data_IF_026646363412
#
_entry.id   IF_026646363412
#
_cell.length_a   1.000
_cell.length_b   1.000
_cell.length_c   1.000
_cell.angle_alpha   90.00
_cell.angle_beta   90.00
_cell.angle_gamma   90.00
#
_symmetry.space_group_name_H-M   'P 1'
#
loop_
_entity.id
_entity.type
_entity.pdbx_description
1 polymer ?
#
# COMPACT_ATOMS: atom_id res chain seq x y z
N UNK A 1 21.24 -53.24 19.25
CA UNK A 1 21.58 -51.81 19.31
C UNK A 1 20.32 -51.05 17.96
N UNK A 2 18.99 -50.58 18.95
CA UNK A 2 18.07 -50.05 18.11
C UNK A 2 18.87 -49.00 17.99
N UNK A 3 18.67 -48.51 16.47
CA UNK A 3 18.83 -47.18 15.70
C UNK A 3 17.89 -46.96 15.59
N UNK A 4 16.83 -46.06 16.74
CA UNK A 4 15.84 -45.54 16.44
C UNK A 4 16.48 -44.06 15.76
N UNK A 5 16.32 -43.92 14.63
CA UNK A 5 15.73 -42.30 13.64
C UNK A 5 14.82 -41.80 13.78
N UNK A 6 15.33 -40.90 14.81
CA UNK A 6 14.43 -39.97 15.49
C UNK A 6 14.46 -39.21 13.88
N UNK A 7 12.97 -39.27 13.51
CA UNK A 7 12.42 -38.66 12.10
C UNK A 7 12.36 -37.07 12.62
N UNK A 8 13.50 -36.55 12.54
CA UNK A 8 13.36 -34.46 12.63
C UNK A 8 11.96 -34.02 11.88
N UNK A 9 10.82 -34.07 12.69
CA UNK A 9 9.51 -33.04 12.42
C UNK A 9 10.66 -32.09 11.67
N UNK A 10 10.27 -31.95 10.25
CA UNK A 10 10.20 -30.64 9.22
C UNK A 10 9.17 -30.49 9.34
N UNK A 11 8.76 -28.88 9.40
CA UNK A 11 7.01 -28.71 9.10
C UNK A 11 7.51 -28.07 7.45
N UNK A 12 6.92 -27.68 6.96
CA UNK A 12 6.67 -27.16 5.92
C UNK A 12 5.60 -26.28 5.11
N UNK A 13 4.95 -25.33 5.21
CA UNK A 13 3.80 -25.10 4.80
C UNK A 13 4.34 -23.50 4.15
N UNK A 14 3.11 -23.25 2.67
CA UNK A 14 3.47 -21.99 1.52
C UNK A 14 2.01 -21.02 1.67
N UNK A 15 1.73 -19.78 1.73
CA UNK A 15 0.84 -19.38 1.21
C UNK A 15 1.01 -18.43 0.56
N UNK A 16 -0.28 -17.61 -0.32
CA UNK A 16 0.08 -16.39 -0.76
C UNK A 16 -0.28 -15.00 0.19
N UNK A 17 0.84 -13.86 -0.73
CA UNK A 17 1.07 -12.86 -0.12
C UNK A 17 0.68 -11.81 -0.77
N UNK A 18 -0.99 -11.29 -0.51
CA UNK A 18 -1.31 -10.89 -1.71
C UNK A 18 -1.31 -8.98 -1.81
N UNK A 19 -0.69 -8.33 -3.08
CA UNK A 19 -0.92 -7.09 -3.50
C UNK A 19 -2.36 -6.55 -2.90
N UNK A 20 -2.09 -5.05 -2.89
CA UNK A 20 -3.51 -4.22 -2.41
C UNK A 20 -3.50 -3.06 -3.00
N UNK A 21 -4.64 -2.40 -3.08
CA UNK A 21 -4.60 -1.28 -3.70
C UNK A 21 -5.40 -0.57 -3.38
N UNK A 22 -5.52 1.00 -3.19
CA UNK A 22 -5.84 1.86 -2.20
C UNK A 22 -7.48 2.47 -3.30
N UNK A 23 -8.98 1.92 -2.85
CA UNK A 23 -9.45 2.97 -3.68
C UNK A 23 -9.61 4.18 -3.15
N UNK A 24 -9.39 4.68 -2.10
CA UNK A 24 -9.31 5.59 -0.71
C UNK A 24 -8.11 6.01 -0.29
N UNK A 25 -7.48 6.77 -0.67
CA UNK A 25 -6.37 7.15 0.58
C UNK A 25 -6.01 9.13 0.82
N UNK A 26 -6.97 9.35 2.60
CA UNK A 26 -7.07 10.59 2.55
C UNK A 26 -5.66 10.53 3.64
N UNK A 27 -4.99 11.71 2.95
CA UNK A 27 -3.90 11.89 4.04
C UNK A 27 -4.41 13.56 4.84
N UNK A 28 -4.58 13.99 6.04
CA UNK A 28 -4.52 14.98 6.56
C UNK A 28 -3.19 15.66 6.72
N UNK A 29 -2.92 16.91 5.82
CA UNK A 29 -2.44 17.80 6.49
C UNK A 29 -1.95 17.88 7.78
N UNK A 30 -1.11 18.07 7.91
CA UNK A 30 -0.95 18.61 9.60
C UNK A 30 -0.78 18.07 11.04
N UNK A 31 -1.69 16.78 10.67
CA UNK A 31 -2.16 16.02 11.93
C UNK A 31 -0.81 15.03 11.87
N UNK A 32 0.13 15.64 12.28
CA UNK A 32 1.23 14.21 12.75
C UNK A 32 0.50 14.10 14.34
N UNK A 33 0.40 13.34 14.87
CA UNK A 33 0.13 12.43 15.93
C UNK A 33 0.98 12.38 16.76
N UNK A 34 0.93 12.56 18.24
CA UNK A 34 1.81 12.18 18.96
C UNK A 34 2.48 10.91 18.61
N UNK A 35 2.41 10.18 17.74
CA UNK A 35 3.53 9.07 17.22
C UNK A 35 4.37 9.56 15.70
N UNK A 36 3.87 10.63 15.56
CA UNK A 36 4.86 11.80 14.15
C UNK A 36 4.25 10.92 12.98
N UNK A 37 3.49 10.37 12.96
CA UNK A 37 2.67 9.84 11.68
C UNK A 37 1.60 10.80 10.82
N UNK A 38 1.51 10.88 9.55
CA UNK A 38 0.13 11.90 9.69
C UNK A 38 -1.44 10.56 9.83
N UNK A 39 -2.55 11.47 10.33
CA UNK A 39 -3.40 11.03 10.14
C UNK A 39 -3.65 10.34 8.78
N UNK A 40 -4.54 9.53 8.59
CA UNK A 40 -5.05 9.14 7.43
C UNK A 40 -6.39 8.19 7.45
N UNK A 41 -7.11 8.46 6.35
CA UNK A 41 -8.51 7.22 5.93
C UNK A 41 -8.04 6.55 4.51
N UNK A 42 -8.11 5.36 5.07
CA UNK A 42 -7.63 4.19 3.97
C UNK A 42 -8.83 3.58 3.21
N UNK A 43 -9.15 3.01 1.99
CA UNK A 43 -10.27 2.19 1.81
C UNK A 43 -9.52 1.02 1.26
N UNK A 44 -9.38 0.22 1.05
CA UNK A 44 -8.18 -0.93 0.35
C UNK A 44 -9.06 -1.83 0.11
N UNK A 45 -8.13 -2.60 -0.78
CA UNK A 45 -9.05 -3.96 -1.28
C UNK A 45 -7.34 -4.88 -2.11
N UNK A 46 -7.89 -6.12 -1.73
CA UNK A 46 -6.67 -6.98 -1.83
C UNK A 46 -6.39 -7.13 -3.33
N UNK A 47 -5.24 -7.92 -4.03
CA UNK A 47 -5.49 -8.55 -5.67
C UNK A 47 -5.33 -9.65 -5.84
N UNK A 48 -5.67 -10.30 -6.72
CA UNK A 48 -4.99 -11.87 -6.92
C UNK A 48 -3.61 -12.00 -7.36
N UNK A 49 -2.90 -10.54 -7.87
CA UNK A 49 -1.31 -10.67 -7.82
C UNK A 49 -1.05 -10.89 -6.14
N UNK A 50 -0.01 -11.99 -6.34
CA UNK A 50 0.61 -12.01 -4.61
C UNK A 50 2.01 -13.01 -4.89
N UNK A 51 2.80 -12.44 -3.75
CA UNK A 51 3.94 -13.06 -3.63
C UNK A 51 3.78 -14.43 -2.88
N UNK A 52 4.67 -15.49 -3.54
CA UNK A 52 4.42 -16.95 -2.35
C UNK A 52 5.78 -16.72 -1.26
N UNK A 53 4.82 -16.87 0.15
CA UNK A 53 5.80 -16.96 1.54
C UNK A 53 5.63 -18.45 1.76
N UNK A 54 6.68 -19.26 2.21
CA UNK A 54 7.02 -20.27 2.64
C UNK A 54 7.81 -20.28 3.59
N UNK A 55 7.36 -21.20 4.97
CA UNK A 55 7.07 -21.03 6.07
C UNK A 55 8.04 -22.63 6.46
N UNK A 56 9.29 -22.99 6.69
CA UNK A 56 9.99 -23.90 7.23
C UNK A 56 10.08 -24.01 8.84
N UNK A 57 10.15 -24.97 9.38
CA UNK A 57 10.57 -25.03 10.54
C UNK A 57 11.92 -26.33 10.72
N UNK A 58 13.04 -25.74 11.44
CA UNK A 58 13.89 -26.83 11.96
C UNK A 58 14.21 -27.12 13.51
N UNK A 59 13.83 -27.68 14.20
CA UNK A 59 14.45 -27.72 15.39
C UNK A 59 16.19 -27.76 15.80
N UNK A 60 16.79 -28.02 14.89
CA UNK A 60 18.22 -28.16 14.79
C UNK A 60 18.48 -26.69 14.86
N UNK A 61 17.63 -25.60 13.86
CA UNK A 61 18.29 -24.20 13.77
C UNK A 61 18.42 -23.36 14.95
N UNK A 62 19.41 -22.64 14.95
CA UNK A 62 19.33 -21.90 16.44
C UNK A 62 19.24 -20.23 16.13
N UNK A 63 18.79 -20.03 14.87
CA UNK A 63 18.09 -18.26 14.54
C UNK A 63 17.21 -18.60 13.03
N UNK A 64 16.40 -17.11 13.39
CA UNK A 64 15.50 -17.18 12.50
C UNK A 64 16.21 -16.83 11.61
N UNK A 65 15.69 -16.97 9.90
CA UNK A 65 16.20 -16.40 8.34
C UNK A 65 15.38 -16.17 7.60
N UNK A 66 15.19 -14.66 6.96
CA UNK A 66 14.13 -14.60 5.56
C UNK A 66 15.47 -14.79 4.35
N UNK A 67 15.03 -15.27 3.32
CA UNK A 67 15.42 -15.52 2.13
C UNK A 67 14.12 -15.00 1.02
N UNK A 68 15.14 -14.03 0.22
CA UNK A 68 14.34 -13.72 -1.08
C UNK A 68 14.99 -14.00 -2.35
N UNK A 69 14.05 -14.21 -3.53
CA UNK A 69 14.70 -14.85 -4.77
C UNK A 69 14.81 -13.26 -5.92
N UNK A 70 14.02 -12.33 -5.11
CA UNK A 70 14.60 -10.75 -6.08
C UNK A 70 14.07 -9.87 -4.65
N UNK A 71 13.94 -8.53 -5.33
CA UNK A 71 13.62 -7.38 -4.09
C UNK A 71 14.99 -6.15 -4.16
N UNK A 72 14.64 -5.54 -3.18
CA UNK A 72 15.80 -4.98 -2.89
C UNK A 72 16.86 -5.08 -1.52
N UNK A 73 18.31 -5.18 -1.90
CA UNK A 73 19.11 -5.85 -1.06
C UNK A 73 18.72 -4.77 0.28
N UNK A 74 18.64 -5.21 1.56
CA UNK A 74 17.89 -4.68 2.79
C UNK A 74 18.56 -5.97 4.34
N UNK A 75 18.96 -5.06 4.93
CA UNK A 75 19.73 -5.78 6.36
C UNK A 75 18.79 -6.74 6.35
N UNK A 76 19.18 -7.79 7.27
CA UNK A 76 17.96 -8.97 7.34
C UNK A 76 16.70 -8.30 8.39
N UNK A 77 17.91 -7.63 9.68
CA UNK A 77 16.84 -6.82 10.44
C UNK A 77 15.84 -5.57 10.00
N UNK A 78 16.05 -5.05 8.71
CA UNK A 78 15.12 -4.08 8.39
C UNK A 78 14.26 -4.75 7.17
N UNK A 79 13.94 -6.04 6.90
CA UNK A 79 13.43 -6.96 6.50
C UNK A 79 11.95 -7.00 6.90
N UNK A 80 10.65 -6.43 6.81
CA UNK A 80 9.35 -6.64 7.23
C UNK A 80 9.45 -7.88 7.48
N UNK A 81 9.30 -9.02 6.88
CA UNK A 81 8.89 -10.58 7.61
C UNK A 81 9.94 -11.34 8.09
N UNK A 82 10.79 -10.63 8.53
CA UNK A 82 12.13 -10.58 9.63
C UNK A 82 11.53 -10.47 10.80
N UNK A 83 11.06 -9.08 10.63
CA UNK A 83 10.55 -8.47 11.73
C UNK A 83 9.61 -9.09 12.56
N UNK A 84 8.72 -9.42 11.70
CA UNK A 84 7.41 -10.22 11.60
C UNK A 84 7.57 -11.39 12.65
N UNK A 85 8.02 -11.99 12.31
CA UNK A 85 8.95 -13.34 12.38
C UNK A 85 9.26 -13.47 13.97
N UNK A 86 10.28 -12.73 14.17
CA UNK A 86 10.90 -12.10 15.32
C UNK A 86 10.05 -11.67 16.60
N UNK A 87 9.07 -10.46 16.09
CA UNK A 87 8.00 -10.26 16.88
C UNK A 87 7.13 -11.10 17.38
N UNK A 88 6.88 -11.96 16.34
CA UNK A 88 5.83 -13.50 16.60
C UNK A 88 6.59 -14.21 17.83
N UNK A 89 8.01 -14.93 17.33
CA UNK A 89 8.44 -15.34 18.61
C UNK A 89 8.74 -14.98 20.22
N UNK A 90 8.80 -13.66 20.02
CA UNK A 90 8.88 -13.13 20.97
C UNK A 90 7.53 -13.18 21.89
N UNK A 91 6.41 -12.42 21.40
CA UNK A 91 5.49 -12.16 21.93
C UNK A 91 4.77 -13.50 22.37
N UNK A 92 5.18 -14.78 21.94
CA UNK A 92 4.60 -16.07 22.12
C UNK A 92 5.87 -17.11 22.77
N UNK A 93 6.95 -16.56 23.06
CA UNK A 93 7.97 -17.01 23.98
C UNK A 93 8.12 -18.68 22.56
N UNK A 94 8.38 -18.04 21.82
CA UNK A 94 8.68 -19.63 21.00
C UNK A 94 10.56 -19.50 20.68
N UNK A 95 10.72 -20.19 20.87
CA UNK A 95 12.57 -20.42 19.57
C UNK A 95 12.87 -20.17 18.54
N UNK A 96 13.98 -19.72 18.16
CA UNK A 96 14.06 -19.47 16.76
C UNK A 96 14.60 -21.04 16.16
N UNK A 97 13.37 -20.93 15.12
CA UNK A 97 14.24 -22.28 13.96
C UNK A 97 13.39 -22.57 13.15
N UNK A 98 13.12 -21.21 12.73
CA UNK A 98 11.63 -20.72 11.36
C UNK A 98 13.24 -20.15 10.26
N UNK A 99 12.98 -20.95 8.82
CA UNK A 99 13.37 -20.03 7.95
C UNK A 99 11.65 -19.65 7.14
N UNK A 100 11.88 -18.32 6.70
CA UNK A 100 10.85 -17.84 5.81
C UNK A 100 11.46 -17.66 4.20
N UNK A 101 11.10 -18.31 3.34
CA UNK A 101 11.44 -18.08 2.12
C UNK A 101 10.01 -17.17 1.00
N UNK A 102 10.74 -16.08 0.43
CA UNK A 102 9.63 -15.07 -0.34
C UNK A 102 9.91 -15.75 -2.00
N UNK A 103 9.01 -15.99 -2.51
CA UNK A 103 9.09 -15.94 -4.23
C UNK A 103 8.41 -14.42 -4.56
N UNK A 104 9.22 -13.25 -5.00
CA UNK A 104 8.28 -12.30 -5.36
C UNK A 104 8.37 -11.98 -6.62
N UNK A 105 6.61 -11.54 -7.09
CA UNK A 105 6.10 -11.18 -7.83
C UNK A 105 5.65 -9.92 -7.83
N UNK A 106 5.19 -9.32 -6.54
CA UNK A 106 4.90 -8.05 -6.46
C UNK A 106 6.64 -7.09 -6.31
N UNK A 107 6.20 -6.21 -7.54
CA UNK A 107 7.67 -5.00 -7.68
C UNK A 107 7.12 -4.23 -6.36
N UNK A 108 8.54 -4.03 -5.81
CA UNK A 108 8.98 -2.93 -4.76
C UNK A 108 9.16 -1.80 -5.04
N UNK A 109 8.34 -0.82 -4.15
CA UNK A 109 8.00 0.47 -3.99
C UNK A 109 6.69 1.14 -5.44
N UNK A 110 5.79 0.28 -5.47
CA UNK A 110 4.81 0.21 -6.25
C UNK A 110 3.56 0.79 -5.53
N UNK A 111 3.61 0.80 -4.22
CA UNK A 111 2.48 1.05 -3.56
C UNK A 111 1.30 0.28 -3.48
N UNK A 112 1.86 -0.71 -3.56
CA UNK A 112 1.42 -2.26 -3.69
C UNK A 112 1.48 -2.85 -2.28
N UNK A 113 1.95 -2.64 -1.69
CA UNK A 113 1.86 -3.12 -0.10
C UNK A 113 3.05 -4.65 0.00
N UNK A 114 3.25 -4.87 -0.97
CA UNK A 114 4.31 -6.10 -0.96
C UNK A 114 4.53 -6.38 0.12
N UNK A 115 5.52 -5.69 1.01
CA UNK A 115 6.66 -6.26 2.09
C UNK A 115 6.01 -6.25 3.58
N UNK A 116 4.43 -5.21 3.07
CA UNK A 116 3.89 -5.45 4.43
C UNK A 116 2.45 -7.03 4.50
N UNK A 117 2.50 -7.53 3.07
CA UNK A 117 1.81 -8.72 2.48
C UNK A 117 2.67 -9.65 3.34
N UNK A 118 4.05 -9.79 2.48
CA UNK A 118 4.86 -10.77 3.46
C UNK A 118 5.14 -11.01 4.77
N UNK A 119 4.95 -9.85 5.55
CA UNK A 119 4.91 -9.98 6.67
C UNK A 119 3.85 -10.64 7.51
N UNK A 120 2.66 -10.30 6.93
CA UNK A 120 1.24 -10.66 7.15
C UNK A 120 1.68 -12.05 7.27
N UNK A 121 1.79 -12.47 5.70
CA UNK A 121 1.98 -13.87 5.45
C UNK A 121 2.64 -14.99 6.41
N UNK A 122 3.89 -14.32 6.76
CA UNK A 122 4.63 -14.81 7.78
C UNK A 122 3.54 -15.32 9.40
N UNK A 123 3.18 -13.82 9.96
CA UNK A 123 2.41 -14.23 10.99
C UNK A 123 1.71 -15.22 10.71
N UNK A 124 0.94 -15.08 9.95
CA UNK A 124 -0.38 -15.83 9.68
C UNK A 124 -0.02 -17.90 9.59
N UNK A 125 1.16 -17.68 8.87
CA UNK A 125 1.65 -19.14 9.23
C UNK A 125 2.22 -19.89 9.83
N UNK A 126 2.72 -18.63 11.24
CA UNK A 126 3.19 -19.37 11.95
C UNK A 126 2.16 -19.39 13.40
N UNK A 127 1.04 -18.53 12.86
CA UNK A 127 -0.41 -18.92 13.71
C UNK A 127 -1.14 -20.21 13.24
N UNK A 128 -0.99 -20.46 12.17
CA UNK A 128 -1.51 -21.93 11.89
C UNK A 128 -0.55 -23.14 12.14
N UNK A 129 0.57 -22.78 12.55
CA UNK A 129 1.70 -24.00 13.01
C UNK A 129 1.33 -23.69 14.50
N UNK A 130 1.29 -23.14 14.99
CA UNK A 130 0.74 -22.74 16.42
C UNK A 130 -0.43 -22.91 16.73
N UNK A 131 -1.34 -23.32 16.15
CA UNK A 131 -2.58 -23.51 16.19
C UNK A 131 -3.09 -22.05 16.89
N UNK A 132 -2.44 -20.44 16.89
CA UNK A 132 -3.33 -19.99 17.13
C UNK A 132 -4.19 -19.12 16.24
N UNK A 133 -5.03 -18.01 16.71
CA UNK A 133 -5.68 -17.59 16.05
C UNK A 133 -5.25 -16.01 15.25
N UNK A 134 -5.22 -15.76 13.87
CA UNK A 134 -4.91 -14.69 13.38
C UNK A 134 -5.44 -13.63 13.77
N UNK A 135 -6.44 -13.43 14.25
CA UNK A 135 -6.92 -12.39 15.22
C UNK A 135 -6.79 -11.92 16.73
N UNK A 136 -6.35 -13.46 16.87
CA UNK A 136 -5.94 -12.57 18.55
C UNK A 136 -4.90 -11.23 18.58
N UNK A 137 -5.84 -11.00 19.79
CA UNK A 137 -5.59 -9.48 19.82
C UNK A 137 -3.77 -9.12 19.86
N UNK A 138 -2.93 -10.32 20.54
CA UNK A 138 -1.53 -9.65 20.81
C UNK A 138 -0.77 -9.98 19.01
N UNK A 139 -1.77 -11.09 18.24
CA UNK A 139 -1.05 -10.83 16.88
C UNK A 139 -1.55 -9.70 16.46
N UNK A 140 -2.70 -9.23 16.32
CA UNK A 140 -3.09 -7.88 16.10
C UNK A 140 -1.92 -6.91 15.91
N UNK A 141 -1.90 -6.74 17.30
CA UNK A 141 -0.96 -5.58 18.20
C UNK A 141 0.66 -5.75 17.20
N UNK A 142 0.89 -7.12 17.07
CA UNK A 142 2.21 -7.24 16.45
C UNK A 142 1.86 -6.96 15.46
N UNK A 143 1.39 -7.18 14.46
CA UNK A 143 1.06 -6.86 12.67
C UNK A 143 1.05 -5.20 12.63
N UNK A 144 0.28 -4.43 13.61
CA UNK A 144 0.46 -2.96 13.80
C UNK A 144 1.61 -2.62 13.92
N UNK A 145 2.46 -2.85 15.11
CA UNK A 145 3.93 -2.29 15.55
C UNK A 145 4.90 -2.54 14.05
N UNK A 146 4.65 -3.40 12.84
CA UNK A 146 5.49 -4.13 12.30
C UNK A 146 5.53 -2.78 11.03
N UNK A 147 4.07 -2.51 10.63
CA UNK A 147 3.55 -1.40 9.45
C UNK A 147 2.09 -1.41 9.36
N UNK A 148 1.40 -0.16 9.04
CA UNK A 148 0.31 0.29 8.93
C UNK A 148 -0.59 -0.82 8.09
N UNK A 149 -0.28 -1.26 6.95
CA UNK A 149 -0.77 -2.21 6.25
C UNK A 149 -0.68 -3.59 6.59
N UNK A 150 0.07 -4.06 7.68
CA UNK A 150 0.36 -5.45 8.02
C UNK A 150 -0.91 -6.02 8.39
N UNK A 151 -1.66 -5.25 9.43
CA UNK A 151 -2.74 -5.44 9.94
C UNK A 151 -3.94 -5.69 8.72
N UNK A 152 -4.08 -5.18 8.22
CA UNK A 152 -5.03 -5.14 6.80
C UNK A 152 -5.11 -6.81 6.14
N UNK A 153 -3.62 -7.16 6.06
CA UNK A 153 -3.07 -8.30 5.55
C UNK A 153 -3.68 -9.11 6.25
N UNK A 154 -3.83 -9.65 7.48
CA UNK A 154 -4.46 -10.65 8.26
C UNK A 154 -5.65 -10.92 7.79
N UNK A 155 -6.62 -9.82 7.66
CA UNK A 155 -7.92 -10.59 6.72
C UNK A 155 -7.71 -9.75 5.36
N UNK A 156 -7.42 -10.14 4.18
CA UNK A 156 -7.22 -9.18 2.92
C UNK A 156 -8.43 -8.96 2.34
N UNK A 157 -9.63 -8.74 2.93
CA UNK A 157 -10.90 -8.49 2.53
C UNK A 157 -10.80 -6.68 2.21
N UNK A 158 -12.08 -6.36 1.39
CA UNK A 158 -11.84 -4.71 0.98
C UNK A 158 -12.26 -4.57 2.48
N UNK A 159 -11.47 -3.54 2.88
CA UNK A 159 -12.19 -2.65 4.41
C UNK A 159 -11.40 -1.05 4.58
N UNK A 160 -12.11 -0.39 5.20
CA UNK A 160 -11.83 0.70 5.98
C UNK A 160 -10.93 0.71 7.62
N UNK A 161 -10.06 1.89 6.79
CA UNK A 161 -9.03 2.10 7.94
C UNK A 161 -8.91 2.96 8.45
N UNK A 162 -8.36 3.64 9.23
CA UNK A 162 -8.53 5.00 10.19
C UNK A 162 -7.03 5.33 11.01
N UNK A 163 -7.12 6.47 11.74
CA UNK A 163 -5.86 6.61 12.36
C UNK A 163 -4.58 6.68 11.74
N UNK A 164 -3.58 6.33 11.78
CA UNK A 164 -2.15 6.27 11.19
C UNK A 164 -2.96 5.19 9.72
N UNK A 165 -3.95 4.55 9.59
CA UNK A 165 -4.31 3.87 7.99
C UNK A 165 -4.40 2.30 8.91
N UNK A 166 -3.88 2.26 9.72
CA UNK A 166 -3.58 0.85 10.26
C UNK A 166 -5.18 0.24 11.90
N UNK A 167 -5.96 1.18 11.67
CA UNK A 167 -6.83 0.83 12.38
C UNK A 167 -7.99 0.28 11.48
N UNK A 168 -8.83 -0.87 11.59
CA UNK A 168 -9.56 -1.47 11.43
C UNK A 168 -10.96 -0.69 11.84
N UNK A 169 -11.66 -0.27 10.93
CA UNK A 169 -12.91 0.26 11.22
C UNK A 169 -14.27 -0.95 10.60
N UNK A 170 -14.03 -1.20 9.49
CA UNK A 170 -15.04 -1.65 8.64
C UNK A 170 -14.81 -2.90 7.40
N UNK A 171 -15.11 -3.63 7.76
CA UNK A 171 -14.76 -4.89 6.57
C UNK A 171 -15.68 -4.82 5.65
N UNK A 172 -15.70 -5.13 4.49
CA UNK A 172 -17.27 -5.68 3.16
C UNK A 172 -16.68 -6.91 2.40
N UNK A 173 -17.49 -8.14 3.07
CA UNK A 173 -17.66 -9.44 2.84
C UNK A 173 -18.49 -9.72 1.56
N UNK A 174 -19.23 -8.25 0.65
CA UNK A 174 -19.85 -8.45 -0.48
C UNK A 174 -19.55 -8.11 -1.60
N UNK A 175 -18.37 -7.47 -1.49
CA UNK A 175 -18.06 -6.68 -2.96
C UNK A 175 -17.50 -7.86 -3.76
N UNK A 176 -17.61 -7.28 -5.35
CA UNK A 176 -17.61 -8.32 -6.31
C UNK A 176 -16.45 -8.45 -6.23
N UNK A 177 -15.62 -9.63 -6.87
CA UNK A 177 -14.05 -9.55 -7.86
C UNK A 177 -14.26 -8.47 -8.64
N UNK A 178 -13.26 -7.55 -8.84
CA UNK A 178 -13.44 -6.22 -10.09
C UNK A 178 -12.13 -6.35 -10.75
N UNK A 179 -12.25 -6.81 -12.70
CA UNK A 179 -10.65 -6.75 -13.03
C UNK A 179 -10.18 -5.20 -12.89
N UNK A 180 -8.75 -5.57 -13.00
CA UNK A 180 -8.20 -4.33 -12.67
C UNK A 180 -6.46 -4.61 -13.52
N UNK A 181 -6.58 -3.55 -14.11
CA UNK A 181 -5.05 -3.52 -15.02
C UNK A 181 -4.19 -2.98 -13.88
N UNK A 182 -2.91 -2.95 -13.80
CA UNK A 182 -1.55 -2.21 -12.89
C UNK A 182 -0.25 -2.24 -13.85
N UNK A 183 -0.48 -1.12 -14.20
CA UNK A 183 1.00 -0.08 -14.39
C UNK A 183 2.00 0.33 -13.60
N UNK A 184 3.12 0.03 -13.58
CA UNK A 184 4.39 0.33 -12.96
C UNK A 184 5.48 0.81 -14.11
N UNK A 185 5.35 2.11 -13.99
CA UNK A 185 6.58 3.01 -14.28
C UNK A 185 8.14 2.23 -13.78
N UNK A 186 9.27 2.32 -14.66
CA UNK A 186 10.37 2.26 -13.54
C UNK A 186 11.02 2.74 -12.58
N UNK A 187 10.73 4.57 -12.60
CA UNK A 187 10.49 4.96 -11.19
C UNK A 187 10.05 4.34 -9.93
N UNK A 188 10.46 3.84 -9.25
CA UNK A 188 9.87 3.60 -7.34
C UNK A 188 9.94 5.26 -7.00
N UNK A 189 8.82 5.20 -5.86
CA UNK A 189 8.41 5.92 -4.95
C UNK A 189 8.66 5.31 -3.65
N UNK A 190 9.68 6.14 -2.45
CA UNK A 190 9.44 4.89 -1.01
C UNK A 190 8.69 5.98 -0.84
N UNK A 191 8.02 5.61 0.39
CA UNK A 191 6.79 5.62 1.54
C UNK A 191 7.29 6.73 2.08
N UNK A 192 8.36 7.18 2.36
CA UNK A 192 8.89 8.76 3.37
C UNK A 192 8.86 9.22 2.64
N UNK A 193 9.59 9.30 1.23
CA UNK A 193 9.51 10.70 0.32
C UNK A 193 8.67 10.28 -0.16
N UNK A 194 7.17 10.15 -0.52
CA UNK A 194 5.70 10.47 -0.51
C UNK A 194 5.38 11.41 0.16
N UNK A 195 5.70 11.10 1.34
CA UNK A 195 4.82 11.91 2.59
C UNK A 195 5.78 13.16 2.57
N UNK A 196 7.10 13.07 2.94
CA UNK A 196 7.80 14.42 2.35
C UNK A 196 7.62 15.33 1.49
N UNK A 197 7.04 15.03 0.22
CA UNK A 197 6.88 15.47 -0.75
C UNK A 197 5.50 16.32 -0.72
N UNK A 198 4.46 15.39 -0.68
CA UNK A 198 3.24 15.76 0.10
C UNK A 198 3.55 16.93 1.44
N UNK A 199 4.24 16.88 2.28
CA UNK A 199 4.28 18.12 3.06
C UNK A 199 4.79 19.06 2.75
N UNK A 200 5.22 19.05 1.90
CA UNK A 200 5.97 20.28 0.62
C UNK A 200 5.25 20.84 0.07
N UNK A 201 4.59 19.72 -0.89
CA UNK A 201 3.35 20.27 -1.66
C UNK A 201 2.38 21.01 -0.89
N UNK A 202 1.60 20.97 0.05
CA UNK A 202 0.51 21.38 0.92
C UNK A 202 1.38 22.33 1.50
N UNK A 203 2.78 23.15 1.96
CA UNK A 203 3.10 24.28 2.64
C UNK A 203 3.26 25.25 1.31
N UNK A 204 3.84 24.51 0.42
CA UNK A 204 3.98 25.95 -0.91
C UNK A 204 2.39 26.14 -1.54
N UNK A 205 1.83 25.29 -1.25
CA UNK A 205 0.25 25.72 -2.35
C UNK A 205 -0.07 26.88 -1.11
N UNK A 206 0.22 26.21 -0.07
CA UNK A 206 -0.68 27.37 1.23
C UNK A 206 -0.14 28.93 1.04
N UNK A 207 1.30 29.19 1.01
CA UNK A 207 1.92 29.99 0.91
C UNK A 207 1.28 30.63 -0.60
N UNK A 208 1.24 29.94 -1.95
CA UNK A 208 0.28 30.48 -2.97
C UNK A 208 -0.61 31.11 -2.48
N UNK A 209 -1.44 30.52 -2.15
CA UNK A 209 -3.17 31.02 -1.55
C UNK A 209 -2.86 32.01 -1.03
N UNK A 210 -2.39 32.20 0.11
CA UNK A 210 -2.28 33.40 1.10
C UNK A 210 -1.70 34.49 0.32
N UNK A 211 -0.64 34.64 -0.72
CA UNK A 211 -0.17 35.74 -1.29
C UNK A 211 -1.03 36.37 -2.41
N UNK A 212 -2.18 35.28 -2.70
CA UNK A 212 -3.03 35.60 -3.75
C UNK A 212 -4.06 36.09 -3.38
N UNK A 213 -4.52 36.14 -1.72
CA UNK A 213 -5.65 36.80 -1.16
C UNK A 213 -5.10 37.95 -0.59
N UNK A 214 -3.79 38.58 -0.63
CA UNK A 214 -2.78 40.00 0.20
C UNK A 214 -2.78 40.52 -1.21
N UNK A 215 -2.62 39.81 -2.51
CA UNK A 215 -2.53 40.80 -4.04
C UNK A 215 -3.55 39.96 -5.02
N UNK A 216 -5.08 40.67 -4.62
CA UNK A 216 -6.18 40.54 -5.43
C UNK A 216 -5.64 41.21 -6.86
N UNK A 217 -4.41 40.83 -7.45
CA UNK A 217 -4.48 41.25 -9.37
C UNK A 217 -2.98 40.54 -10.27
N UNK A 218 -2.12 39.77 -9.12
CA UNK A 218 -0.97 39.07 -9.39
C UNK A 218 -0.75 37.90 -10.03
N UNK A 219 -2.02 37.66 -10.67
CA UNK A 219 -2.43 35.91 -10.58
C UNK A 219 -1.74 35.30 -12.17
N UNK A 220 -1.07 36.34 -12.82
CA UNK A 220 -0.54 36.35 -14.19
C UNK A 220 0.72 35.92 -14.41
N UNK A 221 1.79 36.22 -14.04
CA UNK A 221 3.13 36.32 -13.88
C UNK A 221 4.13 35.18 -13.01
N UNK A 222 3.70 34.62 -12.06
CA UNK A 222 4.72 33.87 -11.15
C UNK A 222 4.67 32.31 -11.39
N UNK A 223 4.65 31.87 -12.28
CA UNK A 223 4.45 30.26 -12.54
C UNK A 223 5.93 29.47 -12.94
N UNK A 224 6.72 30.41 -13.44
CA UNK A 224 7.99 30.09 -13.58
C UNK A 224 8.94 30.89 -12.81
N UNK A 225 9.01 30.42 -11.81
CA UNK A 225 10.94 30.98 -11.05
C UNK A 225 10.79 30.23 -9.50
N UNK A 226 12.07 30.06 -9.11
CA UNK A 226 12.15 29.13 -8.19
C UNK A 226 13.20 30.30 -7.50
N UNK A 227 12.14 30.18 -5.74
CA UNK A 227 12.97 31.36 -4.87
C UNK A 227 14.27 31.56 -4.39
N UNK A 228 14.52 32.97 -4.53
CA UNK A 228 15.61 33.61 -4.40
C UNK A 228 15.53 34.71 -3.88
N UNK A 229 15.43 34.99 -2.32
CA UNK A 229 15.23 35.67 -1.13
C UNK A 229 14.36 35.98 -0.29
N UNK A 230 15.23 35.57 0.72
CA UNK A 230 14.69 35.87 2.48
C UNK A 230 14.73 37.03 2.71
N UNK A 231 13.88 38.27 2.59
CA UNK A 231 13.65 39.44 3.51
C UNK A 231 12.05 39.72 3.50
N UNK A 232 11.27 39.87 4.55
CA UNK A 232 10.20 40.89 4.81
C UNK A 232 9.14 39.74 4.26
N UNK A 233 8.75 38.29 5.46
CA UNK A 233 7.50 38.11 5.54
C UNK A 233 6.61 38.71 6.40
N UNK A 234 5.29 39.16 5.67
CA UNK A 234 3.96 39.69 6.56
C UNK A 234 4.05 38.43 7.49
N UNK A 235 3.16 38.46 8.62
CA UNK A 235 2.71 37.06 9.33
C UNK A 235 1.50 36.69 8.33
N UNK A 236 2.02 35.45 7.27
CA UNK A 236 0.63 34.78 7.05
C UNK A 236 -0.06 34.18 8.00
N UNK A 237 -1.30 33.93 8.03
CA UNK A 237 -2.06 33.26 8.65
C UNK A 237 -2.31 31.48 7.62
N UNK A 238 -1.08 30.65 8.65
CA UNK A 238 -0.71 29.36 7.81
C UNK A 238 -2.07 27.94 7.72
N UNK A 239 -3.01 28.92 8.71
CA UNK A 239 -4.04 27.89 9.18
C UNK A 239 -5.14 27.80 7.89
N UNK A 240 -5.11 29.14 7.26
CA UNK A 240 -6.73 29.41 6.60
C UNK A 240 -6.45 28.49 5.06
N UNK A 241 -5.10 28.70 4.77
CA UNK A 241 -5.04 28.03 3.58
C UNK A 241 -4.81 26.57 3.77
N UNK A 242 -4.69 26.00 4.64
CA UNK A 242 -4.30 24.61 4.48
C UNK A 242 -5.98 23.86 4.67
N UNK A 243 -6.74 24.25 5.47
CA UNK A 243 -7.98 23.90 5.41
C UNK A 243 -8.74 23.34 3.92
N UNK A 244 -8.01 23.97 2.76
CA UNK A 244 -8.39 23.39 1.50
C UNK A 244 -7.83 22.02 0.77
N UNK A 245 -6.59 21.65 1.37
CA UNK A 245 -6.24 20.43 1.11
C UNK A 245 -6.56 19.15 2.40
N UNK A 246 -7.47 19.70 3.18
CA UNK A 246 -8.44 18.53 3.51
C UNK A 246 -9.06 17.32 2.86
N UNK A 247 -8.69 16.13 3.50
CA UNK A 247 -9.13 14.73 2.39
C UNK A 247 -10.31 14.85 2.04
N UNK A 248 -11.25 14.13 0.90
CA UNK A 248 -12.51 14.28 0.61
C UNK A 248 -13.03 12.88 2.01
N UNK A 249 -13.89 12.97 2.23
CA UNK A 249 -14.52 12.07 3.32
C UNK A 249 -14.37 10.90 2.58
N UNK A 250 -14.48 9.79 3.36
CA UNK A 250 -14.38 8.08 2.55
C UNK A 250 -16.12 7.52 2.55
N UNK A 251 -16.84 8.85 3.07
CA UNK A 251 -18.36 7.94 3.27
C UNK A 251 -18.93 7.59 2.19
N UNK A 252 -18.72 8.32 1.20
CA UNK A 252 -19.47 7.52 -0.41
C UNK A 252 -18.64 6.27 -1.37
N UNK A 253 -17.50 6.30 -0.88
CA UNK A 253 -16.89 4.87 -1.51
C UNK A 253 -17.43 3.46 -0.18
N UNK A 254 -17.75 4.17 0.73
CA UNK A 254 -17.65 2.85 1.77
C UNK A 254 -19.31 2.74 1.70
N UNK A 255 -20.70 3.36 1.13
CA UNK A 255 -21.89 3.49 0.90
C UNK A 255 -22.02 2.79 -0.37
N UNK A 256 -20.76 2.59 -1.64
CA UNK A 256 -20.74 2.04 -2.49
C UNK A 256 -20.41 0.61 -2.49
N UNK A 257 -19.41 0.49 -1.51
CA UNK A 257 -19.09 -0.94 -1.34
C UNK A 257 -19.66 -1.80 -0.46
N UNK A 258 -21.19 -1.35 0.57
CA UNK A 258 -21.55 -1.82 1.46
C UNK A 258 -22.70 -2.37 -0.06
N UNK A 259 -23.22 -1.90 -0.50
CA UNK A 259 -23.87 -1.70 -1.93
C UNK A 259 -23.68 -2.86 -3.25
N UNK A 260 -22.13 -2.78 -3.23
CA UNK A 260 -21.67 -3.87 -3.72
C UNK A 260 -21.27 -2.80 -5.42
N UNK A 261 -22.05 -1.85 -5.54
CA UNK A 261 -22.11 -0.53 -6.34
C UNK A 261 -20.51 -0.28 -7.06
N UNK A 262 -20.05 -1.24 -8.21
CA UNK A 262 -18.67 -1.28 -9.05
C UNK A 262 -18.74 -0.05 -9.80
N UNK A 263 -20.20 0.57 -10.14
CA UNK A 263 -19.72 1.95 -11.42
C UNK A 263 -19.94 2.73 -10.17
N UNK A 264 -20.36 2.86 -9.27
CA UNK A 264 -19.72 4.24 -8.65
C UNK A 264 -18.65 4.11 -7.65
N UNK A 265 -18.52 2.58 -7.56
CA UNK A 265 -16.21 2.56 -6.84
C UNK A 265 -15.58 3.34 -7.90
N UNK A 266 -15.82 3.02 -9.40
CA UNK A 266 -15.07 3.36 -10.76
C UNK A 266 -14.87 5.30 -10.53
N UNK A 267 -15.94 5.76 -10.24
CA UNK A 267 -15.73 7.26 -9.74
C UNK A 267 -15.34 7.95 -8.88
N UNK A 268 -15.49 7.20 -7.40
CA UNK A 268 -14.70 7.62 -6.31
C UNK A 268 -13.37 7.47 -6.32
N UNK A 269 -12.27 6.92 -6.80
CA UNK A 269 -11.42 6.38 -6.78
C UNK A 269 -10.65 7.80 -6.27
N UNK A 270 -9.92 8.33 -5.32
CA UNK A 270 -9.01 9.34 -4.63
C UNK A 270 -8.06 8.82 -3.96
N UNK A 271 -6.60 9.59 -3.81
CA UNK A 271 -5.87 9.39 -3.03
C UNK A 271 -4.53 10.78 -3.43
N UNK A 272 -4.98 11.71 -2.23
CA UNK A 272 -4.55 12.90 -2.38
C UNK A 272 -2.77 13.29 -2.29
N UNK A 273 -2.40 11.82 -1.26
CA UNK A 273 -0.77 11.71 -1.53
C UNK A 273 -0.07 12.04 -2.59
N UNK A 274 -0.77 11.04 -3.89
CA UNK A 274 -0.40 10.77 -5.05
C UNK A 274 -0.07 12.31 -5.78
N UNK A 275 -0.79 13.50 -4.91
CA UNK A 275 -0.51 14.50 -6.06
C UNK A 275 0.42 15.41 -5.91
N UNK A 276 1.25 15.25 -4.97
CA UNK A 276 2.72 15.98 -4.78
C UNK A 276 3.44 14.73 -5.90
N UNK A 277 3.41 13.43 -5.23
CA UNK A 277 3.92 12.51 -6.04
C UNK A 277 4.02 12.47 -7.82
N UNK A 278 2.97 12.94 -8.50
CA UNK A 278 2.60 13.20 -9.73
C UNK A 278 3.10 14.02 -10.20
N UNK A 279 3.46 15.25 -9.80
CA UNK A 279 4.23 16.16 -9.85
C UNK A 279 5.54 16.25 -10.07
N UNK A 280 6.37 15.46 -9.41
CA UNK A 280 7.91 15.05 -9.48
C UNK A 280 8.33 14.27 -9.85
N UNK A 281 7.24 13.03 -10.48
CA UNK A 281 7.82 12.22 -11.25
C UNK A 281 7.15 11.75 -12.47
N UNK A 282 7.87 12.27 -13.44
CA UNK A 282 7.02 12.33 -15.04
C UNK A 282 6.89 11.08 -15.39
N UNK A 283 7.70 9.77 -14.98
CA UNK A 283 6.49 8.67 -15.34
C UNK A 283 5.42 8.24 -15.21
N UNK A 284 4.86 8.82 -13.94
CA UNK A 284 3.62 8.58 -13.30
C UNK A 284 3.20 8.96 -14.27
N UNK A 285 3.30 10.43 -14.82
CA UNK A 285 2.38 10.98 -15.50
C UNK A 285 1.89 10.56 -16.87
N UNK A 286 3.16 9.88 -17.28
CA UNK A 286 3.31 9.01 -18.42
C UNK A 286 2.13 7.86 -18.33
N UNK A 287 2.12 7.62 -17.65
CA UNK A 287 1.34 6.43 -17.34
C UNK A 287 -0.42 6.74 -17.04
N UNK A 288 -0.77 7.59 -16.48
CA UNK A 288 -2.08 7.93 -16.15
C UNK A 288 -2.44 8.72 -17.48
N UNK A 289 -1.38 9.69 -18.19
CA UNK A 289 -1.85 10.52 -19.73
C UNK A 289 -2.22 9.07 -20.79
N UNK A 290 -1.47 8.05 -20.78
CA UNK A 290 -1.49 6.87 -21.54
C UNK A 290 -2.56 5.51 -21.14
N UNK A 291 -2.76 5.66 -19.74
CA UNK A 291 -4.54 5.22 -19.55
C UNK A 291 -5.49 5.47 -20.00
N UNK A 292 -5.50 7.13 -19.22
CA UNK A 292 -6.81 7.61 -20.22
C UNK A 292 -7.40 8.06 -21.47
N UNK A 293 -6.28 7.21 -22.20
CA UNK A 293 -6.73 7.53 -23.60
C UNK A 293 -6.91 5.80 -24.01
N UNK A 294 -7.18 4.88 -22.78
CA UNK A 294 -7.96 3.58 -22.86
C UNK A 294 -9.37 3.35 -22.91
N UNK A 295 -10.13 2.42 -23.63
CA UNK A 295 -11.69 2.09 -23.22
C UNK A 295 -11.48 1.35 -22.39
N UNK A 296 -13.24 1.43 -21.99
CA UNK A 296 -13.52 0.31 -21.02
C UNK A 296 -12.35 0.27 -19.43
N UNK A 297 -12.34 1.21 -19.34
CA UNK A 297 -11.67 1.06 -17.83
C UNK A 297 -12.19 2.27 -17.21
N UNK A 298 -11.71 2.33 -15.52
CA UNK A 298 -12.20 3.39 -14.83
C UNK A 298 -11.29 4.55 -15.21
N UNK A 299 -11.05 5.83 -14.27
CA UNK A 299 -10.30 6.45 -13.79
C UNK A 299 -9.27 5.88 -13.44
N UNK A 300 -7.83 6.41 -14.04
CA UNK A 300 -6.77 5.57 -13.78
C UNK A 300 -6.51 5.89 -12.07
N UNK A 301 -6.03 5.51 -11.10
CA UNK A 301 -5.35 6.10 -10.12
C UNK A 301 -4.15 5.46 -9.41
N UNK A 302 -3.51 6.25 -8.97
CA UNK A 302 -1.98 5.85 -7.82
C UNK A 302 -2.30 5.11 -6.73
N UNK A 303 -2.00 4.02 -6.79
CA UNK A 303 -2.19 3.14 -5.32
C UNK A 303 -1.08 3.61 -4.44
N UNK A 304 -1.08 3.67 -3.05
CA UNK A 304 -0.42 4.32 -2.23
C UNK A 304 0.47 5.48 -2.13
N UNK A 305 1.62 5.14 -1.92
CA UNK A 305 2.85 6.29 -2.35
C UNK A 305 2.71 6.13 -3.55
N UNK A 306 2.64 5.24 -4.72
CA UNK A 306 3.12 5.38 -5.71
C UNK A 306 4.22 4.12 -5.86
N UNK A 307 4.87 4.12 -6.57
CA UNK A 307 4.67 4.35 -8.16
C UNK A 307 3.68 3.56 -9.16
N UNK A 308 3.21 2.75 -8.73
CA UNK A 308 2.28 1.84 -9.47
C UNK A 308 0.96 2.94 -9.98
N UNK A 309 0.23 3.27 -11.07
CA UNK A 309 -1.09 3.44 -11.54
C UNK A 309 -2.20 2.45 -11.73
N UNK A 310 -3.07 2.44 -11.18
CA UNK A 310 -4.14 1.41 -11.39
C UNK A 310 -5.20 1.85 -12.11
N UNK A 311 -6.15 0.57 -13.24
CA UNK A 311 -7.49 1.24 -13.67
C UNK A 311 -8.47 0.02 -13.18
N UNK A 312 -9.96 0.01 -12.92
CA UNK A 312 -10.19 -0.83 -12.78
C UNK A 312 -11.02 -0.76 -14.41
N UNK A 313 -11.70 -2.43 -15.17
CA UNK A 313 -12.17 -2.58 -16.70
C UNK A 313 -13.10 -2.94 -16.26
N UNK A 314 -13.86 -3.28 -17.29
CA UNK A 314 -15.46 -3.94 -17.44
C UNK A 314 -15.21 -4.81 -17.80
N UNK A 315 -14.01 -5.97 -18.05
CA UNK A 315 -13.88 -7.13 -18.18
C UNK A 315 -12.25 -7.76 -17.80
N UNK A 316 -12.05 -9.17 -17.78
CA UNK A 316 -10.08 -9.13 -17.67
C UNK A 316 -10.12 -9.80 -18.69
N UNK A 317 -11.02 -10.02 -20.15
CA UNK A 317 -10.18 -9.43 -21.38
C UNK A 317 -10.00 -8.10 -22.11
N UNK A 318 -10.50 -7.05 -21.41
CA UNK A 318 -9.81 -5.56 -21.52
C UNK A 318 -8.90 -5.23 -20.94
N UNK A 319 -8.56 -6.07 -19.75
CA UNK A 319 -7.35 -5.71 -18.96
C UNK A 319 -6.17 -6.28 -19.47
N UNK A 320 -6.30 -7.60 -19.96
CA UNK A 320 -5.23 -8.32 -20.87
C UNK A 320 -4.90 -7.66 -22.15
N UNK A 321 -6.04 -7.68 -22.89
CA UNK A 321 -5.60 -6.30 -24.29
C UNK A 321 -4.79 -4.87 -23.57
N UNK A 322 -5.32 -4.72 -22.53
CA UNK A 322 -4.26 -3.12 -22.26
C UNK A 322 -2.96 -3.78 -21.52
N UNK A 323 -2.96 -4.48 -21.00
CA UNK A 323 -1.68 -5.45 -20.39
C UNK A 323 -0.53 -5.52 -21.64
N UNK A 324 -0.90 -6.67 -22.63
CA UNK A 324 -0.25 -6.29 -23.83
C UNK A 324 -0.23 -5.11 -24.49
N UNK A 325 -0.82 -4.28 -24.52
CA UNK A 325 -0.58 -2.92 -25.22
C UNK A 325 0.78 -2.18 -24.38
N UNK A 326 0.26 -1.83 -23.08
CA UNK A 326 0.94 -1.29 -22.00
C UNK A 326 2.98 -2.11 -22.45
N UNK A 327 2.90 -3.34 -22.12
CA UNK A 327 4.24 -3.73 -22.08
C UNK A 327 5.04 -3.94 -23.13
N UNK A 328 4.45 -3.22 -24.37
CA UNK A 328 4.93 -2.47 -25.75
C UNK A 328 5.52 -1.59 -25.77
N UNK A 329 5.04 -0.67 -24.68
CA UNK A 329 5.62 0.33 -24.28
C UNK A 329 6.66 0.36 -23.29
N UNK A 330 7.52 1.89 -22.98
CA UNK A 330 8.83 1.85 -22.58
C UNK A 330 8.72 1.01 -20.97
N UNK A 331 9.42 -0.01 -20.59
CA UNK A 331 10.20 -0.71 -19.85
C UNK A 331 8.94 -0.50 -18.43
N UNK A 332 7.71 -0.81 -18.51
CA UNK A 332 6.56 -0.21 -17.45
C UNK A 332 6.60 -2.11 -17.12
N UNK A 333 6.35 -2.24 -16.33
CA UNK A 333 6.08 -3.46 -15.24
C UNK A 333 4.29 -3.58 -15.62
N UNK A 334 3.81 -4.39 -16.36
CA UNK A 334 2.34 -4.21 -16.09
C UNK A 334 1.51 -5.75 -15.38
N UNK A 335 0.78 -5.74 -15.44
CA UNK A 335 -0.24 -6.89 -14.49
C UNK A 335 -1.34 -6.83 -14.81
N UNK A 336 -2.07 -7.87 -15.61
CA UNK A 336 -3.95 -8.05 -15.84
C UNK A 336 -4.20 -8.96 -14.08
N UNK A 337 -5.17 -8.23 -13.28
CA UNK A 337 -5.42 -9.06 -12.10
C UNK A 337 -6.59 -8.69 -11.77
N UNK A 338 -7.68 -8.84 -10.72
CA UNK A 338 -8.75 -8.70 -10.33
C UNK A 338 -8.22 -8.40 -8.68
N UNK A 339 -9.43 -7.79 -8.25
CA UNK A 339 -9.59 -7.43 -6.73
C UNK A 339 -9.99 -8.91 -6.24
N UNK A 340 -9.74 -9.20 -4.93
CA UNK A 340 -10.20 -10.48 -4.36
C UNK A 340 -11.72 -10.93 -4.07
N UNK A 341 -11.99 -11.59 -4.36
CA UNK A 341 -13.52 -11.80 -4.29
C UNK A 341 -13.33 -12.75 -2.87
N UNK A 342 -14.61 -12.92 -1.79
CA UNK A 342 -14.79 -13.89 -0.41
C UNK A 342 -14.10 -15.10 -0.96
N UNK A 343 -14.65 -15.61 -2.01
CA UNK A 343 -14.40 -17.11 -2.07
C UNK A 343 -12.92 -17.62 -2.46
N UNK A 344 -11.79 -16.74 -2.58
CA UNK A 344 -10.22 -16.50 -2.92
C UNK A 344 -9.86 -16.47 -1.57
N UNK A 345 -10.14 -16.04 -0.08
CA UNK A 345 -9.42 -15.56 1.03
C UNK A 345 -9.86 -17.11 1.82
N UNK A 346 -10.63 -17.81 1.77
CA UNK A 346 -10.64 -19.03 2.46
C UNK A 346 -9.81 -20.30 2.03
#
# INVERSE_FOLDING_TARGET
MNNSVTCCASYQDAAPAYAKINLHLGIYPHNVGESGYHRADSVMAALELADTVMLSYNERAQQNTVVMDAGPDVAMKDNTAFRALEAMCQTFHKQPAYTVTIQKHIPAQAGLGGSSSDAATTIKLLCKFWGIDALDARVVRVAQSIGADVAFFLHPIPAYLNGVGATLQESFEHVPSIPCVIVRPQAGVSTPVAYRLFDEYVQAEAEAKSRAELEPGLELKTRLQPVLSQELRPELNPEAGIQSFMPQSPDRIIQALRAGDVLTLNELLYNNLAEAVIQQVADIREVLAWLRTQQGISHPCVTGSGSAVFAFAQSSAICDEIAQKASKMRNWWVYSTKTLGLNSVF
#
